data_IF_893260579897
#
_entry.id   IF_893260579897
#
_cell.length_a   1.000
_cell.length_b   1.000
_cell.length_c   1.000
_cell.angle_alpha   90.00
_cell.angle_beta   90.00
_cell.angle_gamma   90.00
#
_symmetry.space_group_name_H-M   'P 1'
#
loop_
_entity.id
_entity.type
_entity.pdbx_description
1 polymer ?
#
# COMPACT_ATOMS: atom_id res chain seq x y z
N UNK A 1 -61.86 -19.39 -44.77
CA UNK A 1 -60.80 -20.55 -43.89
C UNK A 1 -59.71 -19.19 -43.14
N UNK A 2 -60.30 -19.40 -41.87
CA UNK A 2 -59.43 -18.32 -40.85
C UNK A 2 -58.62 -19.48 -40.07
N UNK A 3 -57.62 -18.47 -40.28
CA UNK A 3 -56.44 -19.43 -39.09
C UNK A 3 -56.06 -18.33 -38.07
N UNK A 4 -57.00 -18.90 -36.41
CA UNK A 4 -56.69 -17.84 -35.41
C UNK A 4 -55.21 -18.65 -34.82
N UNK A 5 -54.38 -17.52 -34.91
CA UNK A 5 -53.03 -17.88 -34.14
C UNK A 5 -53.30 -17.58 -32.93
N UNK A 6 -52.41 -18.11 -32.36
CA UNK A 6 -52.91 -17.79 -30.34
C UNK A 6 -51.43 -17.06 -29.63
N UNK A 7 -51.71 -16.12 -29.20
CA UNK A 7 -50.78 -15.28 -29.23
C UNK A 7 -49.66 -16.42 -27.95
N UNK A 8 -48.47 -15.84 -28.09
CA UNK A 8 -47.44 -16.86 -27.40
C UNK A 8 -47.72 -16.34 -25.74
N UNK A 9 -47.39 -17.16 -24.56
CA UNK A 9 -47.98 -16.50 -23.16
C UNK A 9 -46.85 -16.36 -22.51
N UNK A 10 -45.40 -17.00 -23.27
CA UNK A 10 -43.97 -16.72 -22.27
C UNK A 10 -43.36 -14.93 -22.68
N UNK A 11 -43.06 -14.17 -21.90
CA UNK A 11 -42.48 -13.23 -21.57
C UNK A 11 -40.88 -13.83 -22.26
N UNK A 12 -40.29 -13.43 -23.56
CA UNK A 12 -39.26 -13.07 -24.06
C UNK A 12 -38.23 -13.04 -22.58
N UNK A 13 -37.36 -14.54 -22.20
CA UNK A 13 -36.49 -14.55 -21.39
C UNK A 13 -35.63 -13.28 -21.80
N UNK A 14 -35.52 -11.70 -20.89
CA UNK A 14 -34.16 -11.20 -20.71
C UNK A 14 -33.14 -11.82 -20.63
N UNK A 15 -32.03 -12.12 -21.18
CA UNK A 15 -30.86 -13.14 -21.20
C UNK A 15 -30.56 -12.15 -20.03
N UNK A 16 -29.78 -12.39 -19.08
CA UNK A 16 -29.49 -11.14 -17.64
C UNK A 16 -27.80 -10.45 -18.45
N UNK A 17 -27.95 -9.25 -18.47
CA UNK A 17 -27.16 -8.71 -18.99
C UNK A 17 -26.19 -8.75 -18.24
N UNK A 18 -24.90 -9.35 -18.52
CA UNK A 18 -23.67 -9.90 -17.80
C UNK A 18 -23.14 -8.38 -17.50
N UNK A 19 -23.35 -8.06 -16.55
CA UNK A 19 -23.12 -6.90 -15.24
C UNK A 19 -20.98 -6.55 -15.93
N UNK A 20 -21.21 -5.65 -16.23
CA UNK A 20 -19.45 -5.43 -16.57
C UNK A 20 -19.39 -4.89 -15.71
N UNK A 21 -17.76 -5.17 -14.97
CA UNK A 21 -16.95 -4.41 -13.92
C UNK A 21 -16.03 -3.17 -14.26
N UNK A 22 -16.45 -1.84 -14.39
CA UNK A 22 -15.92 -0.52 -14.68
C UNK A 22 -15.16 -0.21 -13.57
N UNK A 23 -13.72 -0.44 -14.23
CA UNK A 23 -12.17 0.24 -13.69
C UNK A 23 -11.74 1.26 -13.63
N UNK A 24 -11.93 2.32 -12.73
CA UNK A 24 -11.07 3.47 -13.04
C UNK A 24 -9.50 3.29 -12.59
N UNK A 25 -8.79 3.77 -13.58
CA UNK A 25 -7.23 3.85 -13.27
C UNK A 25 -6.61 5.33 -13.74
N UNK A 26 -5.40 5.11 -13.52
CA UNK A 26 -4.56 6.84 -14.00
C UNK A 26 -3.86 5.96 -15.40
N UNK A 27 -3.90 6.94 -16.01
CA UNK A 27 -3.04 6.40 -17.60
C UNK A 27 -1.97 5.86 -17.61
N UNK A 28 -0.98 6.42 -16.51
CA UNK A 28 0.37 5.69 -16.70
C UNK A 28 0.59 4.63 -16.89
N UNK A 29 1.82 4.27 -17.54
CA UNK A 29 2.09 2.58 -17.78
C UNK A 29 1.80 1.49 -16.96
N UNK A 30 2.49 2.16 -15.32
CA UNK A 30 2.69 1.17 -14.00
C UNK A 30 1.04 0.98 -14.05
N UNK A 31 0.03 1.97 -13.99
CA UNK A 31 -1.20 1.89 -13.46
C UNK A 31 -1.74 0.71 -14.56
N UNK A 32 -1.66 1.15 -15.72
CA UNK A 32 -1.96 0.48 -16.41
C UNK A 32 -1.87 -1.22 -16.48
N UNK A 33 -0.44 -1.56 -15.47
CA UNK A 33 0.50 -2.95 -15.42
C UNK A 33 -0.43 -3.16 -14.71
N UNK A 34 -1.17 -2.53 -13.23
CA UNK A 34 -1.68 -3.31 -12.43
C UNK A 34 -3.28 -3.31 -12.57
N UNK A 35 -4.00 -2.47 -13.11
CA UNK A 35 -5.19 -3.03 -13.90
C UNK A 35 -5.05 -4.27 -14.61
N UNK A 36 -3.84 -4.81 -15.40
CA UNK A 36 -3.63 -6.32 -15.94
C UNK A 36 -3.32 -7.10 -14.73
N UNK A 37 -2.28 -6.73 -13.85
CA UNK A 37 -2.71 -7.84 -12.38
C UNK A 37 -4.01 -8.49 -11.72
N UNK A 38 -5.06 -6.98 -11.83
CA UNK A 38 -6.04 -7.21 -11.18
C UNK A 38 -7.24 -7.74 -11.73
N UNK A 39 -7.47 -8.15 -13.30
CA UNK A 39 -8.32 -8.26 -14.05
C UNK A 39 -7.71 -9.91 -14.27
N UNK A 40 -6.34 -10.07 -14.38
CA UNK A 40 -5.79 -11.50 -14.67
C UNK A 40 -6.42 -12.44 -12.93
N UNK A 41 -5.76 -11.41 -11.89
CA UNK A 41 -6.71 -11.95 -10.84
C UNK A 41 -8.39 -12.58 -10.66
N UNK A 42 -9.03 -11.38 -11.39
CA UNK A 42 -10.61 -11.61 -11.69
C UNK A 42 -10.53 -12.63 -12.64
N UNK A 43 -9.81 -13.18 -13.65
CA UNK A 43 -9.84 -14.18 -14.25
C UNK A 43 -10.10 -15.51 -14.15
N UNK A 44 -9.62 -15.59 -13.12
CA UNK A 44 -9.03 -17.53 -12.38
C UNK A 44 -10.17 -17.37 -11.23
N UNK A 45 -10.56 -16.38 -10.73
CA UNK A 45 -11.97 -16.30 -9.66
C UNK A 45 -13.58 -16.35 -10.47
N UNK A 46 -13.50 -15.62 -11.25
CA UNK A 46 -14.76 -14.84 -12.25
C UNK A 46 -14.41 -14.55 -14.04
N UNK A 47 -14.73 -15.91 -14.31
CA UNK A 47 -13.82 -16.26 -15.93
C UNK A 47 -14.49 -15.74 -16.84
N UNK A 48 -16.31 -15.57 -16.50
CA UNK A 48 -16.74 -14.85 -17.03
C UNK A 48 -17.65 -13.61 -16.74
N UNK A 49 -17.03 -13.06 -15.99
CA UNK A 49 -16.82 -11.48 -15.75
C UNK A 49 -16.09 -10.20 -16.39
N UNK A 50 -16.90 -9.89 -17.25
CA UNK A 50 -16.55 -8.85 -18.17
C UNK A 50 -16.03 -7.54 -17.34
N UNK A 51 -15.18 -6.72 -18.06
CA UNK A 51 -14.26 -5.68 -17.44
C UNK A 51 -14.62 -4.68 -18.41
N UNK A 52 -14.46 -3.43 -18.02
CA UNK A 52 -13.81 -2.16 -19.02
C UNK A 52 -12.63 -1.31 -18.47
N UNK A 53 -11.74 -0.33 -18.53
CA UNK A 53 -11.34 0.10 -18.17
C UNK A 53 -11.28 1.71 -18.17
N UNK A 54 -10.91 2.55 -17.45
CA UNK A 54 -11.34 3.71 -17.75
C UNK A 54 -10.31 4.75 -17.18
N UNK A 55 -9.07 4.67 -17.75
CA UNK A 55 -7.67 5.88 -17.46
C UNK A 55 -8.24 6.79 -17.45
N UNK A 56 -7.92 7.82 -16.38
CA UNK A 56 -8.13 9.29 -16.34
C UNK A 56 -6.55 9.70 -16.02
N UNK A 57 -6.46 10.79 -16.63
CA UNK A 57 -4.61 11.75 -16.59
C UNK A 57 -5.12 13.09 -15.56
N UNK A 58 -6.41 13.05 -15.08
CA UNK A 58 -6.82 14.92 -14.54
C UNK A 58 -5.91 14.80 -12.89
N UNK A 59 -5.24 13.37 -12.53
CA UNK A 59 -4.63 13.74 -11.10
C UNK A 59 -3.40 15.00 -10.71
N UNK A 60 -3.29 15.72 -10.00
CA UNK A 60 -2.83 16.53 -9.55
C UNK A 60 -1.21 16.39 -10.25
N UNK A 61 -1.23 15.31 -9.31
CA UNK A 61 0.56 14.78 -9.64
C UNK A 61 0.82 14.27 -11.15
N UNK A 62 -0.38 13.83 -11.76
CA UNK A 62 0.16 14.00 -13.24
C UNK A 62 0.26 15.24 -14.23
N UNK A 63 -0.91 16.00 -13.63
CA UNK A 63 -0.56 17.23 -14.21
C UNK A 63 0.78 18.39 -13.80
N UNK A 64 1.20 18.08 -12.35
CA UNK A 64 2.01 19.04 -12.05
C UNK A 64 3.54 18.65 -11.91
N UNK A 65 4.49 18.20 -12.70
CA UNK A 65 5.29 17.24 -12.74
C UNK A 65 6.90 18.31 -12.65
N UNK A 66 6.56 19.74 -12.30
CA UNK A 66 7.48 20.83 -12.00
C UNK A 66 7.90 20.65 -10.54
N UNK A 67 6.79 20.65 -9.18
CA UNK A 67 6.57 21.28 -8.09
C UNK A 67 7.21 19.76 -7.03
N UNK A 68 8.18 19.82 -6.14
CA UNK A 68 8.49 19.03 -5.52
C UNK A 68 6.77 17.87 -4.94
N UNK A 69 7.50 16.61 -4.79
CA UNK A 69 6.13 15.62 -4.26
C UNK A 69 5.69 16.62 -2.47
N UNK A 70 6.82 16.85 -2.12
CA UNK A 70 6.40 17.49 -0.02
C UNK A 70 5.35 18.74 -0.68
N UNK A 71 6.23 19.45 -1.34
CA UNK A 71 5.28 20.89 -1.45
C UNK A 71 3.93 20.69 -2.22
N UNK A 72 3.20 19.72 -3.05
CA UNK A 72 2.77 19.61 -3.90
C UNK A 72 1.39 18.79 -2.51
N UNK A 73 1.81 17.78 -2.13
CA UNK A 73 1.11 16.95 -0.96
C UNK A 73 0.85 18.03 0.10
N UNK A 74 1.40 18.78 0.58
CA UNK A 74 1.17 19.88 1.48
C UNK A 74 -0.04 21.10 1.02
N UNK A 75 -0.71 20.89 -0.49
CA UNK A 75 -2.15 21.59 -0.93
C UNK A 75 -3.15 20.71 -0.29
N UNK A 76 -3.19 20.03 0.38
CA UNK A 76 -4.08 19.29 1.37
C UNK A 76 -5.03 18.79 0.48
N UNK A 77 -4.94 18.81 -0.71
CA UNK A 77 -5.42 17.94 -1.97
C UNK A 77 -4.72 16.43 -2.17
N UNK A 78 -5.53 15.24 -2.31
CA UNK A 78 -4.97 13.80 -2.71
C UNK A 78 -4.55 13.99 -4.20
N UNK A 79 -3.59 14.24 -3.78
CA UNK A 79 -2.60 14.26 -5.06
C UNK A 79 -2.70 12.97 -6.45
N UNK A 80 -3.63 11.77 -6.14
CA UNK A 80 -3.23 10.86 -7.31
C UNK A 80 -4.88 10.18 -6.81
N UNK A 81 -5.78 10.66 -5.85
CA UNK A 81 -7.04 9.89 -5.80
C UNK A 81 -8.14 10.56 -5.83
N UNK A 82 -8.16 11.81 -5.90
CA UNK A 82 -9.50 12.79 -5.23
C UNK A 82 -10.53 12.59 -6.77
N UNK A 83 -9.57 12.74 -7.84
CA UNK A 83 -10.70 12.72 -9.11
C UNK A 83 -11.48 11.46 -9.78
N UNK A 84 -10.70 10.39 -9.31
CA UNK A 84 -11.08 8.73 -9.43
C UNK A 84 -11.81 8.75 -7.94
N UNK A 85 -11.90 9.01 -7.40
CA UNK A 85 -13.20 9.14 -6.25
C UNK A 85 -14.06 9.54 -6.70
N UNK A 86 -13.95 10.89 -7.00
CA UNK A 86 -15.06 11.33 -7.69
C UNK A 86 -16.33 10.64 -8.19
N UNK A 87 -15.60 9.72 -9.63
CA UNK A 87 -15.67 8.97 -10.40
C UNK A 87 -16.11 7.50 -9.55
N UNK A 88 -15.99 7.21 -8.86
CA UNK A 88 -16.37 5.87 -8.02
C UNK A 88 -17.54 6.13 -7.45
N UNK A 89 -17.84 7.79 -6.38
CA UNK A 89 -18.85 7.82 -6.20
C UNK A 89 -20.26 8.20 -6.74
N UNK A 90 -20.02 8.84 -7.90
CA UNK A 90 -21.29 8.93 -8.48
C UNK A 90 -21.42 7.68 -9.24
N UNK A 91 -21.03 6.78 -9.80
CA UNK A 91 -20.88 5.72 -10.12
C UNK A 91 -20.75 5.27 -11.47
N UNK A 92 -19.83 6.04 -12.13
CA UNK A 92 -19.32 5.85 -13.70
C UNK A 92 -18.07 4.77 -13.28
N UNK A 93 -17.08 4.44 -12.51
CA UNK A 93 -16.60 3.28 -12.19
C UNK A 93 -17.20 2.12 -11.32
N UNK A 94 -16.88 1.13 -10.88
CA UNK A 94 -16.97 0.33 -9.80
C UNK A 94 -16.38 0.10 -9.01
N UNK A 95 -15.08 0.27 -9.41
CA UNK A 95 -13.66 0.45 -8.52
C UNK A 95 -12.61 0.97 -9.05
N UNK A 96 -11.53 0.95 -8.04
CA UNK A 96 -10.05 2.33 -8.48
C UNK A 96 -8.79 1.11 -8.36
N UNK A 97 -8.20 1.27 -9.18
CA UNK A 97 -7.15 0.39 -9.31
C UNK A 97 -5.75 0.94 -8.97
N UNK A 98 -5.02 1.12 -7.59
CA UNK A 98 -3.92 1.85 -7.29
C UNK A 98 -2.79 1.13 -6.42
N UNK A 99 -1.88 1.71 -7.08
CA UNK A 99 -0.25 1.58 -6.15
C UNK A 99 -0.92 1.83 -4.57
N UNK A 100 -1.36 0.93 -3.88
CA UNK A 100 -1.79 1.10 -2.46
C UNK A 100 -0.98 2.14 -1.58
N UNK A 101 0.51 2.44 -1.37
CA UNK A 101 1.19 3.28 -1.25
C UNK A 101 1.20 5.07 -1.31
N UNK A 102 0.19 4.94 -2.54
CA UNK A 102 -0.29 6.02 -2.87
C UNK A 102 -1.85 6.77 -2.24
N UNK A 103 -1.99 5.93 -1.88
CA UNK A 103 -3.74 5.60 -1.01
C UNK A 103 -3.70 6.46 0.00
N UNK A 104 -4.22 7.48 0.20
CA UNK A 104 -4.64 7.91 1.48
C UNK A 104 -4.93 7.06 2.52
N UNK A 105 -4.37 7.07 3.83
CA UNK A 105 -4.78 6.47 4.98
C UNK A 105 -6.26 6.77 5.43
N UNK A 106 -6.93 7.88 5.51
CA UNK A 106 -8.29 8.16 5.32
C UNK A 106 -8.89 8.62 3.57
N UNK A 107 -9.79 7.94 3.90
CA UNK A 107 -10.38 8.19 2.50
C UNK A 107 -11.88 8.55 2.58
N UNK A 108 -12.13 9.41 1.75
CA UNK A 108 -13.47 10.00 1.59
C UNK A 108 -14.55 9.22 1.90
N UNK A 109 -15.71 9.66 2.84
CA UNK A 109 -16.97 8.73 3.32
C UNK A 109 -17.78 8.55 2.23
N UNK A 110 -17.85 6.79 2.25
CA UNK A 110 -18.63 5.60 1.72
C UNK A 110 -17.43 5.22 0.69
N UNK A 111 -15.92 5.43 0.75
CA UNK A 111 -15.13 4.30 0.08
C UNK A 111 -14.51 3.57 1.05
N UNK A 112 -14.50 2.67 0.35
CA UNK A 112 -13.30 1.27 1.04
C UNK A 112 -12.23 0.86 0.37
N UNK A 113 -10.78 0.92 0.40
CA UNK A 113 -9.35 0.29 0.22
C UNK A 113 -8.81 -0.88 0.53
N UNK A 114 -8.51 -2.10 0.34
CA UNK A 114 -7.56 -2.88 0.61
C UNK A 114 -6.53 -3.13 -0.14
N UNK A 115 -5.56 -4.28 0.08
CA UNK A 115 -5.02 -4.83 -0.48
C UNK A 115 -5.15 -5.96 -0.99
N UNK A 116 -5.35 -6.21 -2.90
CA UNK A 116 -5.49 -7.31 -3.23
C UNK A 116 -4.92 -8.03 -4.37
N UNK A 117 -4.57 -9.33 -3.97
CA UNK A 117 -3.39 -9.81 -4.77
C UNK A 117 -1.93 -10.35 -3.87
N UNK A 118 -1.41 -10.87 -4.64
CA UNK A 118 0.18 -11.03 -3.91
C UNK A 118 0.88 -9.72 -3.97
N UNK A 119 1.92 -9.10 -3.23
CA UNK A 119 2.55 -8.62 -3.16
C UNK A 119 3.61 -8.49 -3.77
N UNK A 120 3.80 -7.85 -4.64
CA UNK A 120 5.21 -7.64 -5.50
C UNK A 120 6.58 -7.11 -4.61
N UNK A 121 7.40 -7.02 -4.96
CA UNK A 121 9.01 -6.55 -4.04
C UNK A 121 8.71 -5.63 -3.60
N UNK A 122 8.49 -5.63 -2.22
CA UNK A 122 8.03 -4.62 -1.37
C UNK A 122 9.25 -3.38 -1.07
N UNK A 123 10.52 -3.88 -1.47
CA UNK A 123 11.84 -2.79 -1.07
C UNK A 123 11.94 -2.03 -2.35
N UNK A 124 12.79 -0.83 -1.75
CA UNK A 124 13.13 -0.20 -2.92
C UNK A 124 14.55 -0.63 -3.18
N UNK A 125 14.52 -0.09 -4.33
CA UNK A 125 15.71 -0.55 -5.68
C UNK A 125 16.80 0.78 -6.07
N UNK A 126 17.59 0.45 -5.81
CA UNK A 126 18.97 1.38 -6.57
C UNK A 126 19.08 0.52 -7.64
N UNK A 127 19.30 2.46 -8.91
CA UNK A 127 19.28 1.93 -9.76
C UNK A 127 20.73 3.51 -10.28
N UNK A 128 21.69 2.24 -10.63
CA UNK A 128 22.88 2.91 -10.61
C UNK A 128 22.59 3.70 -12.60
N UNK A 129 23.30 5.05 -13.08
CA UNK A 129 23.67 5.43 -14.39
C UNK A 129 24.46 4.40 -14.39
N UNK A 130 23.92 4.38 -16.39
CA UNK A 130 24.90 3.40 -17.33
C UNK A 130 26.47 3.42 -16.91
N UNK A 131 26.83 5.14 -16.64
CA UNK A 131 28.51 5.56 -16.62
C UNK A 131 28.69 4.67 -15.39
N UNK A 132 27.99 4.72 -14.06
CA UNK A 132 28.23 3.87 -13.07
C UNK A 132 28.30 2.54 -13.00
N UNK A 133 27.44 2.36 -13.31
CA UNK A 133 27.49 0.74 -13.82
C UNK A 133 28.53 0.22 -14.90
N UNK A 134 29.05 0.95 -15.90
CA UNK A 134 29.90 0.71 -16.47
C UNK A 134 31.79 0.69 -15.10
N UNK A 135 31.53 1.59 -14.90
CA UNK A 135 32.68 1.31 -13.90
C UNK A 135 32.54 1.07 -12.27
N UNK A 136 31.85 -0.32 -12.53
CA UNK A 136 31.42 -1.68 -11.49
C UNK A 136 30.56 -1.01 -10.53
N UNK A 137 29.55 0.04 -10.25
CA UNK A 137 29.04 0.06 -9.20
C UNK A 137 28.09 -0.25 -8.93
N UNK A 138 27.47 -0.75 -8.10
CA UNK A 138 26.45 -1.55 -7.76
C UNK A 138 25.35 -1.05 -6.43
N UNK A 139 26.10 -0.40 -5.41
CA UNK A 139 25.23 -0.13 -4.40
C UNK A 139 25.83 1.09 -3.79
N UNK A 140 24.96 2.17 -2.94
CA UNK A 140 24.52 3.57 -2.74
C UNK A 140 26.41 3.47 -2.05
N UNK A 141 26.58 2.56 -1.29
CA UNK A 141 28.17 2.85 -0.75
C UNK A 141 29.30 3.00 -1.40
N UNK A 142 28.99 2.72 -3.19
CA UNK A 142 30.37 2.79 -3.81
C UNK A 142 30.09 4.18 -4.36
N UNK A 143 29.05 4.86 -4.41
CA UNK A 143 29.13 6.53 -4.59
C UNK A 143 30.28 7.07 -4.02
N UNK A 144 30.85 8.07 -4.55
CA UNK A 144 31.97 8.78 -4.23
C UNK A 144 31.47 9.82 -2.93
N UNK A 145 32.20 10.69 -2.56
CA UNK A 145 31.68 11.58 -1.39
C UNK A 145 30.96 13.16 -2.23
N UNK A 146 29.74 13.78 -2.47
CA UNK A 146 29.41 14.29 -2.82
C UNK A 146 28.42 14.03 -3.82
N UNK A 147 27.99 12.48 -3.99
CA UNK A 147 27.58 11.34 -5.17
C UNK A 147 25.88 11.90 -5.16
N UNK A 148 25.21 12.22 -6.46
CA UNK A 148 23.89 12.91 -6.08
C UNK A 148 23.10 11.75 -6.80
N UNK A 149 22.23 11.25 -5.44
CA UNK A 149 21.18 10.19 -6.01
C UNK A 149 19.56 11.22 -6.03
N UNK A 150 18.94 10.50 -6.74
CA UNK A 150 17.58 11.36 -7.59
C UNK A 150 16.60 10.28 -6.91
N UNK A 151 15.88 11.27 -5.83
CA UNK A 151 14.74 11.03 -5.11
C UNK A 151 13.82 12.24 -4.87
N UNK A 152 12.30 12.19 -5.16
CA UNK A 152 11.61 12.87 -4.93
C UNK A 152 10.12 12.36 -3.65
N UNK A 153 10.74 11.03 -2.56
CA UNK A 153 10.17 10.84 -2.20
C UNK A 153 11.18 11.27 -0.41
N UNK A 154 10.58 11.97 0.47
CA UNK A 154 10.26 12.03 1.44
C UNK A 154 10.84 11.21 2.46
N UNK A 155 10.65 10.41 2.62
CA UNK A 155 10.79 9.01 3.31
C UNK A 155 12.54 8.51 3.08
N UNK A 156 12.70 8.10 1.62
CA UNK A 156 14.12 8.01 0.64
C UNK A 156 15.24 8.79 1.08
N UNK A 157 14.97 9.96 0.93
CA UNK A 157 15.57 11.00 0.91
C UNK A 157 16.32 10.98 2.88
N UNK A 158 14.95 11.14 3.74
CA UNK A 158 15.81 11.06 4.83
C UNK A 158 16.44 10.08 5.54
N UNK A 159 16.18 8.18 5.07
CA UNK A 159 16.48 6.98 5.29
C UNK A 159 18.36 6.90 4.43
N UNK A 160 18.55 7.82 2.82
CA UNK A 160 19.29 7.58 2.59
C UNK A 160 20.56 8.94 3.58
N UNK A 161 20.24 9.58 3.26
CA UNK A 161 20.24 10.75 4.44
C UNK A 161 21.52 10.02 5.49
N UNK A 162 20.43 9.74 6.14
CA UNK A 162 21.01 8.82 7.71
C UNK A 162 22.29 7.74 7.39
N UNK A 163 21.94 6.77 6.37
CA UNK A 163 22.37 5.92 6.10
C UNK A 163 23.73 6.62 5.32
N UNK A 164 23.76 7.27 4.13
CA UNK A 164 24.82 7.62 3.35
C UNK A 164 24.88 9.10 3.52
N UNK A 165 25.30 9.68 4.50
CA UNK A 165 25.34 11.28 4.72
C UNK A 165 26.00 12.01 3.66
N UNK A 166 26.95 11.41 2.97
CA UNK A 166 28.21 12.15 2.53
C UNK A 166 27.50 11.95 0.56
N UNK A 167 26.24 11.39 0.47
CA UNK A 167 25.23 11.94 -1.10
C UNK A 167 24.55 13.10 -0.73
N UNK A 168 24.50 13.32 -2.13
CA UNK A 168 23.90 14.40 -2.61
C UNK A 168 22.46 14.20 -2.97
N UNK A 169 21.54 14.43 -2.06
CA UNK A 169 19.83 14.14 -2.52
C UNK A 169 19.55 15.03 -3.79
N UNK A 170 18.82 15.07 -4.83
CA UNK A 170 18.28 15.76 -5.45
C UNK A 170 16.60 15.21 -5.82
N UNK A 171 15.76 16.09 -5.91
CA UNK A 171 14.43 15.65 -6.79
C UNK A 171 14.77 15.67 -7.88
N UNK A 172 13.84 14.03 -8.05
CA UNK A 172 13.63 13.64 -9.69
C UNK A 172 12.39 13.50 -10.00
N UNK A 173 11.45 13.94 -11.05
CA UNK A 173 10.10 13.87 -11.30
C UNK A 173 9.78 12.86 -12.57
N UNK A 174 8.67 12.23 -12.69
CA UNK A 174 8.33 11.54 -13.89
C UNK A 174 7.72 10.00 -13.54
N UNK A 175 7.39 9.38 -14.42
CA UNK A 175 7.23 8.65 -14.84
C UNK A 175 8.21 7.62 -14.39
N UNK A 176 8.52 6.05 -14.17
CA UNK A 176 9.54 5.39 -13.68
C UNK A 176 10.65 5.74 -15.36
N UNK A 177 10.10 5.35 -16.60
CA UNK A 177 10.64 5.55 -17.67
C UNK A 177 11.17 7.12 -18.03
N UNK A 178 10.73 8.10 -17.30
CA UNK A 178 11.09 9.58 -17.73
C UNK A 178 12.05 9.80 -16.68
N UNK A 179 11.95 8.89 -15.37
CA UNK A 179 13.31 8.85 -14.67
C UNK A 179 14.45 8.12 -15.11
N UNK A 180 14.33 7.30 -15.82
CA UNK A 180 15.42 6.33 -16.01
C UNK A 180 16.04 6.95 -17.20
N UNK A 181 15.24 8.06 -17.97
CA UNK A 181 16.22 8.81 -19.13
C UNK A 181 17.08 9.66 -18.53
N UNK A 182 16.39 10.53 -17.20
CA UNK A 182 16.99 11.48 -16.67
C UNK A 182 18.31 10.73 -15.58
N UNK A 183 17.87 9.71 -15.49
CA UNK A 183 19.38 9.32 -14.79
C UNK A 183 20.23 9.24 -15.60
N UNK A 184 20.23 8.67 -17.21
CA UNK A 184 21.09 8.13 -17.94
C UNK A 184 21.62 9.27 -18.72
N UNK A 185 21.06 10.86 -18.75
CA UNK A 185 21.40 11.79 -19.41
C UNK A 185 22.32 12.55 -18.77
N UNK A 186 23.86 12.80 -18.75
CA UNK A 186 24.59 13.50 -18.08
C UNK A 186 24.57 14.68 -17.64
N UNK A 187 23.45 15.37 -18.38
CA UNK A 187 22.92 16.66 -18.06
C UNK A 187 22.26 17.00 -17.14
N UNK A 188 21.68 15.98 -16.81
CA UNK A 188 21.12 16.07 -15.17
C UNK A 188 22.15 15.66 -14.09
N UNK A 189 22.74 14.86 -14.08
CA UNK A 189 23.65 14.94 -13.16
C UNK A 189 23.23 13.74 -12.19
N UNK A 190 22.73 13.01 -12.50
CA UNK A 190 22.19 11.59 -11.33
C UNK A 190 23.77 10.42 -11.19
N UNK A 191 23.82 10.20 -10.43
CA UNK A 191 24.57 9.61 -10.25
C UNK A 191 23.91 8.01 -9.83
N UNK A 192 23.09 7.82 -9.18
CA UNK A 192 21.32 6.90 -9.24
C UNK A 192 20.45 7.46 -8.91
N UNK A 193 19.35 6.26 -9.00
CA UNK A 193 17.97 6.48 -8.49
C UNK A 193 17.56 5.51 -7.26
N UNK A 194 17.10 5.88 -6.46
CA UNK A 194 15.98 5.56 -5.44
C UNK A 194 14.35 4.73 -5.69
N UNK A 195 14.29 4.04 -6.45
CA UNK A 195 12.72 3.42 -7.03
C UNK A 195 12.17 2.37 -5.97
N UNK A 196 11.16 2.35 -6.55
CA UNK A 196 10.26 1.40 -5.80
C UNK A 196 10.45 -0.35 -6.80
N UNK A 197 10.98 -0.96 -5.59
CA UNK A 197 11.49 -2.33 -6.59
C UNK A 197 9.93 -2.89 -7.74
N UNK A 198 8.97 -2.94 -7.02
CA UNK A 198 7.77 -3.42 -7.98
C UNK A 198 7.50 -2.68 -8.63
N UNK A 199 7.81 -1.22 -8.59
CA UNK A 199 7.24 -0.38 -9.96
C UNK A 199 8.24 -0.66 -11.26
N UNK A 200 9.40 -1.03 -10.74
CA UNK A 200 10.89 -0.83 -11.85
C UNK A 200 10.35 -2.88 -12.77
N UNK A 201 9.84 -3.74 -11.36
CA UNK A 201 9.59 -4.97 -12.31
C UNK A 201 8.04 -5.26 -12.90
N UNK A 202 7.18 -4.45 -12.66
CA UNK A 202 6.10 -4.17 -12.95
C UNK A 202 6.25 -3.97 -14.80
N UNK A 203 6.74 -2.93 -15.23
CA UNK A 203 7.70 -2.42 -16.20
C UNK A 203 8.77 -3.32 -17.18
N UNK A 204 8.56 -4.56 -17.01
CA UNK A 204 9.72 -5.31 -17.08
C UNK A 204 11.32 -4.93 -17.36
N UNK A 205 11.95 -3.86 -16.22
CA UNK A 205 12.96 -2.92 -15.96
C UNK A 205 13.60 -3.83 -14.93
N UNK A 206 13.42 -4.94 -14.06
CA UNK A 206 13.88 -5.35 -13.52
C UNK A 206 15.47 -5.52 -13.41
N UNK A 207 16.16 -5.52 -14.88
CA UNK A 207 17.44 -5.93 -15.45
C UNK A 207 18.35 -4.43 -15.07
N UNK A 208 17.70 -3.10 -14.91
CA UNK A 208 17.99 -2.15 -14.11
C UNK A 208 18.10 -1.93 -12.98
N UNK A 209 18.25 -2.84 -12.08
CA UNK A 209 17.91 -2.98 -10.66
C UNK A 209 20.07 -3.28 -10.50
N UNK A 210 20.22 -2.48 -9.74
CA UNK A 210 21.88 -2.64 -9.40
C UNK A 210 21.73 -3.02 -7.94
N UNK A 211 21.05 -2.71 -6.98
CA UNK A 211 21.00 -3.74 -5.53
C UNK A 211 19.54 -3.40 -4.76
N UNK A 212 19.23 -3.94 -3.88
CA UNK A 212 17.95 -3.89 -3.31
C UNK A 212 18.02 -2.79 -1.95
N UNK A 213 17.07 -2.63 -1.07
CA UNK A 213 17.09 -2.18 0.01
C UNK A 213 16.21 -2.28 0.67
N UNK A 214 16.80 -3.27 2.46
CA UNK A 214 15.56 -3.60 2.76
C UNK A 214 16.26 -3.12 4.18
N UNK A 215 16.11 -3.87 5.60
CA UNK A 215 16.64 -3.72 6.78
C UNK A 215 17.80 -3.83 6.85
N UNK A 216 18.39 -4.99 6.25
CA UNK A 216 20.05 -4.89 6.17
C UNK A 216 20.80 -3.29 5.70
N UNK A 217 20.38 -2.60 4.58
CA UNK A 217 20.34 -1.86 4.53
C UNK A 217 20.20 -0.10 4.96
N UNK A 218 19.43 -0.41 6.33
CA UNK A 218 18.54 0.55 6.87
C UNK A 218 17.46 1.35 6.45
N UNK A 219 17.04 0.55 5.23
CA UNK A 219 16.43 1.79 4.79
C UNK A 219 14.89 0.68 4.19
N UNK A 220 13.57 1.00 4.99
CA UNK A 220 12.40 0.20 5.44
C UNK A 220 11.62 0.77 4.43
N UNK A 221 10.83 0.21 3.58
CA UNK A 221 9.67 0.38 2.30
C UNK A 221 8.74 1.16 2.85
N UNK A 222 7.85 1.78 2.02
CA UNK A 222 6.77 2.64 2.19
C UNK A 222 5.61 1.43 2.37
N UNK A 223 4.68 1.86 3.14
CA UNK A 223 3.39 1.18 3.39
C UNK A 223 2.72 1.45 2.38
N UNK A 224 2.14 -0.10 2.44
CA UNK A 224 1.50 -0.50 0.99
C UNK A 224 2.38 -0.82 -0.32
N UNK A 225 3.67 -0.29 0.13
CA UNK A 225 4.59 -0.46 -0.82
C UNK A 225 4.34 -2.20 -1.52
N UNK A 226 4.59 -2.14 -2.98
CA UNK A 226 4.18 -3.49 -3.64
C UNK A 226 3.22 -4.38 -3.34
N UNK A 227 1.84 -3.31 -3.32
CA UNK A 227 0.40 -4.05 -3.17
C UNK A 227 -0.41 -3.15 -4.26
N UNK A 228 -0.87 -4.06 -4.51
CA UNK A 228 -2.17 -3.25 -5.52
C UNK A 228 -2.86 -3.27 -4.62
N UNK A 229 -3.70 -1.73 -5.09
CA UNK A 229 -4.66 -1.59 -3.59
C UNK A 229 -6.11 -1.14 -4.58
N UNK A 230 -7.22 -2.15 -4.38
CA UNK A 230 -8.36 -1.78 -4.82
C UNK A 230 -9.29 -1.00 -3.93
N UNK A 231 -10.14 0.50 -4.38
CA UNK A 231 -10.82 1.05 -3.92
C UNK A 231 -12.26 0.70 -4.30
N UNK A 232 -13.49 0.53 -4.01
CA UNK A 232 -14.82 0.57 -3.96
C UNK A 232 -15.78 1.51 -2.88
N UNK A 233 -16.78 1.52 -3.77
CA UNK A 233 -17.85 2.16 -2.40
C UNK A 233 -18.93 1.40 -1.61
N UNK A 234 -18.63 1.37 -0.70
CA UNK A 234 -19.19 0.86 1.07
C UNK A 234 -20.10 0.72 0.74
N UNK A 235 -20.60 -0.54 0.84
CA UNK A 235 -21.82 -0.95 0.95
C UNK A 235 -22.53 -1.54 -0.62
N UNK A 236 -21.08 -1.62 -1.50
CA UNK A 236 -21.84 -2.10 -2.95
C UNK A 236 -21.72 -3.98 -2.77
N UNK A 237 -22.50 -4.31 -2.41
CA UNK A 237 -22.56 -6.03 -1.82
C UNK A 237 -21.91 -6.70 -3.06
N UNK A 238 -22.33 -6.62 -4.60
CA UNK A 238 -22.24 -7.23 -5.90
C UNK A 238 -20.41 -6.71 -5.92
N UNK A 239 -19.71 -5.73 -6.10
CA UNK A 239 -18.24 -5.48 -6.14
C UNK A 239 -17.81 -6.62 -4.32
N UNK A 240 -18.40 -6.41 -3.61
CA UNK A 240 -17.84 -6.67 -1.85
C UNK A 240 -17.66 -8.52 -2.64
N UNK A 241 -18.71 -8.48 -2.75
CA UNK A 241 -18.59 -10.48 -3.17
C UNK A 241 -17.45 -10.51 -4.51
N UNK A 242 -17.35 -9.92 -5.38
CA UNK A 242 -16.53 -10.63 -6.21
C UNK A 242 -14.98 -10.43 -5.72
N UNK A 243 -14.88 -9.40 -4.99
CA UNK A 243 -13.57 -9.04 -3.94
C UNK A 243 -13.11 -10.06 -3.12
N UNK A 244 -14.10 -10.37 -1.92
CA UNK A 244 -14.35 -11.70 -1.78
C UNK A 244 -14.02 -13.02 -1.98
N UNK A 245 -14.25 -13.27 -3.16
CA UNK A 245 -13.74 -14.78 -3.42
C UNK A 245 -12.74 -14.12 -4.41
N UNK A 246 -12.40 -13.32 -5.03
CA UNK A 246 -11.27 -13.35 -5.59
C UNK A 246 -10.30 -13.53 -4.73
N UNK A 247 -9.85 -12.79 -3.03
CA UNK A 247 -9.33 -12.97 -2.02
C UNK A 247 -9.36 -14.78 -1.87
N UNK A 248 -9.94 -15.43 -1.77
CA UNK A 248 -9.96 -16.82 -1.58
C UNK A 248 -9.24 -17.75 -2.15
N UNK A 249 -9.34 -17.08 -4.00
CA UNK A 249 -8.14 -17.61 -4.85
C UNK A 249 -6.80 -18.01 -4.59
N UNK A 250 -6.42 -16.67 -3.75
CA UNK A 250 -5.03 -16.62 -3.28
C UNK A 250 -4.59 -17.23 -1.89
N UNK A 251 -5.79 -17.98 -1.51
CA UNK A 251 -5.53 -18.64 -0.21
C UNK A 251 -4.82 -17.98 0.58
N UNK A 252 -4.11 -18.24 1.37
CA UNK A 252 -2.96 -17.59 2.51
C UNK A 252 -2.40 -16.50 2.31
N UNK A 253 -2.05 -16.56 0.91
CA UNK A 253 -0.96 -15.28 0.57
C UNK A 253 -1.65 -14.30 0.74
N UNK A 254 -2.90 -14.17 -0.37
CA UNK A 254 -3.58 -12.72 -0.22
C UNK A 254 -3.94 -12.56 0.56
N UNK A 255 -4.57 -13.01 2.02
CA UNK A 255 -4.93 -12.51 3.28
C UNK A 255 -3.95 -12.25 4.14
N UNK A 256 -2.51 -12.19 4.06
CA UNK A 256 -1.25 -12.33 5.05
C UNK A 256 -0.80 -10.85 4.41
N UNK A 257 -0.93 -10.66 2.76
CA UNK A 257 -0.57 -9.53 2.52
C UNK A 257 -1.78 -7.71 2.61
N UNK A 258 -2.97 -8.42 3.06
CA UNK A 258 -3.73 -7.83 3.08
C UNK A 258 -3.85 -7.21 4.75
N UNK A 259 -3.80 -7.83 5.60
CA UNK A 259 -3.41 -7.52 6.93
C UNK A 259 -1.90 -6.97 7.25
N UNK A 260 -1.00 -7.38 6.22
CA UNK A 260 0.20 -6.64 6.48
C UNK A 260 -0.08 -4.82 6.14
N UNK A 261 -0.69 -4.68 5.28
CA UNK A 261 -0.87 -3.60 4.45
C UNK A 261 -2.23 -2.80 5.20
N UNK A 262 -2.98 -3.54 5.91
CA UNK A 262 -3.92 -3.16 6.78
C UNK A 262 -3.46 -2.53 8.47
N UNK A 263 -2.35 -3.25 8.82
CA UNK A 263 -1.43 -2.61 9.97
C UNK A 263 -0.60 -1.75 9.73
N UNK A 264 0.73 -1.91 8.29
CA UNK A 264 1.41 -0.55 7.77
C UNK A 264 0.13 0.72 7.90
N UNK A 265 -0.57 0.54 7.13
CA UNK A 265 -1.99 1.98 6.85
C UNK A 265 -2.54 2.34 8.28
N UNK A 266 -3.10 1.26 9.28
CA UNK A 266 -2.84 1.86 10.49
C UNK A 266 -1.64 2.37 11.25
N UNK A 267 -1.30 2.07 11.54
CA UNK A 267 0.34 2.71 12.14
C UNK A 267 0.31 4.26 11.00
N UNK A 268 0.65 4.36 9.56
CA UNK A 268 0.63 5.51 8.96
C UNK A 268 -0.42 6.36 9.76
N UNK A 269 -1.69 6.02 9.68
CA UNK A 269 -3.01 6.80 10.10
C UNK A 269 -2.30 7.34 10.86
N UNK A 270 -2.40 6.73 12.05
CA UNK A 270 -1.60 7.53 13.65
C UNK A 270 -0.70 8.37 13.91
N UNK A 271 0.18 8.28 12.38
CA UNK A 271 1.76 9.01 12.44
C UNK A 271 1.01 10.18 11.00
N UNK A 272 0.72 9.73 10.70
CA UNK A 272 0.69 11.17 9.47
C UNK A 272 0.04 12.66 9.84
N UNK A 273 -0.66 12.82 10.52
CA UNK A 273 -1.33 14.00 10.99
C UNK A 273 -1.20 15.30 10.06
N UNK A 274 -1.49 14.71 8.62
CA UNK A 274 -2.04 15.61 7.72
C UNK A 274 -1.18 15.64 6.08
N UNK A 275 0.16 15.20 6.19
CA UNK A 275 0.80 14.69 4.84
C UNK A 275 2.07 14.27 4.88
N UNK A 276 2.45 13.68 3.90
CA UNK A 276 3.76 12.50 3.61
C UNK A 276 4.98 12.60 4.71
N UNK A 277 4.76 11.43 5.51
CA UNK A 277 5.92 11.21 6.60
C UNK A 277 7.10 10.82 6.30
N UNK A 278 8.50 10.34 6.94
CA UNK A 278 9.44 10.20 6.29
C UNK A 278 9.50 8.37 7.80
N UNK A 279 8.44 8.15 7.21
CA UNK A 279 7.63 6.45 7.64
C UNK A 279 8.32 5.33 7.12
N UNK A 280 8.97 4.44 7.69
CA UNK A 280 8.98 3.14 6.48
C UNK A 280 8.97 2.16 7.85
N UNK A 281 8.08 0.90 6.57
CA UNK A 281 7.94 -0.43 7.17
C UNK A 281 8.60 -1.61 6.47
N UNK A 282 8.78 -2.65 7.66
CA UNK A 282 9.27 -4.10 6.76
C UNK A 282 8.06 -4.97 7.53
N UNK A 283 7.26 -5.85 6.89
CA UNK A 283 6.49 -6.59 7.27
C UNK A 283 7.07 -7.82 7.52
N UNK A 284 7.33 -9.11 7.70
CA UNK A 284 7.59 -10.78 7.81
C UNK A 284 6.82 -11.25 8.86
N UNK A 285 6.24 -12.43 8.00
CA UNK A 285 5.65 -13.70 8.40
C UNK A 285 6.59 -14.56 9.58
N UNK A 286 6.46 -15.01 10.60
CA UNK A 286 7.09 -16.26 11.39
C UNK A 286 6.51 -17.38 10.49
N UNK A 287 7.57 -18.27 9.74
CA UNK A 287 7.47 -19.66 9.77
C UNK A 287 7.50 -20.20 10.75
N UNK A 288 6.22 -21.33 10.57
CA UNK A 288 5.63 -22.40 12.12
C UNK A 288 5.17 -22.02 12.95
N UNK A 289 4.39 -20.56 12.29
CA UNK A 289 3.32 -20.04 14.01
C UNK A 289 2.20 -21.07 13.45
N UNK A 290 2.30 -22.01 13.67
CA UNK A 290 1.10 -22.90 14.90
C UNK A 290 1.63 -22.69 15.66
N UNK A 291 1.02 -22.18 17.19
CA UNK A 291 1.21 -22.61 18.33
C UNK A 291 1.40 -23.85 18.60
N UNK A 292 2.35 -24.44 18.72
CA UNK A 292 2.51 -25.78 20.02
C UNK A 292 2.16 -25.40 21.50
N UNK A 293 1.29 -25.27 22.01
CA UNK A 293 1.02 -24.73 22.99
C UNK A 293 1.96 -25.35 24.19
N UNK A 294 3.29 -24.90 24.23
CA UNK A 294 3.48 -25.02 25.52
C UNK A 294 2.86 -24.21 26.59
N UNK A 295 2.11 -24.66 27.25
CA UNK A 295 2.16 -24.43 28.80
C UNK A 295 2.66 -24.39 29.63
N UNK A 296 3.58 -22.98 30.05
CA UNK A 296 4.03 -22.46 30.82
C UNK A 296 5.00 -21.36 30.66
N UNK A 297 3.50 -20.36 30.89
CA UNK A 297 3.54 -18.76 30.99
C UNK A 297 2.62 -18.15 31.63
N UNK A 298 3.34 -18.16 33.47
CA UNK A 298 2.68 -17.74 34.76
C UNK A 298 2.51 -16.55 34.12
N UNK A 299 1.48 -15.63 33.87
CA UNK A 299 1.49 -14.48 34.61
C UNK A 299 -0.21 -14.49 34.73
N UNK A 300 -0.51 -13.64 36.05
CA UNK A 300 -1.75 -14.19 36.71
C UNK A 300 -3.02 -12.95 35.45
N UNK A 301 -3.96 -12.88 35.25
CA UNK A 301 -5.36 -12.27 35.05
C UNK A 301 -6.31 -12.68 36.05
N UNK A 302 -6.64 -12.16 37.08
CA UNK A 302 -7.76 -11.64 38.11
C UNK A 302 -8.99 -11.62 37.12
N UNK A 303 -9.92 -12.86 37.36
CA UNK A 303 -11.23 -12.69 36.98
C UNK A 303 -11.91 -11.84 37.67
N UNK A 304 -13.11 -10.84 36.94
CA UNK A 304 -13.96 -10.28 38.00
C UNK A 304 -15.36 -11.05 37.07
N UNK A 305 -15.83 -11.83 38.36
CA UNK A 305 -17.07 -12.71 38.03
C UNK A 305 -18.67 -12.14 37.49
N UNK A 306 -19.29 -12.80 37.12
CA UNK A 306 -20.72 -12.71 36.82
C UNK A 306 -21.43 -11.56 36.11
N UNK A 307 -22.07 -11.67 34.96
CA UNK A 307 -23.51 -11.56 34.71
C UNK A 307 -24.17 -12.05 34.19
N UNK A 308 -25.16 -13.04 34.45
CA UNK A 308 -26.39 -13.64 33.89
C UNK A 308 -27.08 -13.37 32.53
N UNK A 309 -26.92 -14.06 31.57
CA UNK A 309 -27.73 -13.71 30.31
C UNK A 309 -28.97 -15.26 30.25
N UNK A 310 -29.90 -13.96 30.19
CA UNK A 310 -31.26 -15.03 29.73
C UNK A 310 -31.55 -15.93 28.26
N UNK A 311 -31.88 -16.63 28.41
CA UNK A 311 -32.49 -17.84 27.03
C UNK A 311 -32.48 -17.14 25.63
N UNK A 312 -31.99 -17.78 24.67
CA UNK A 312 -32.66 -18.62 23.45
C UNK A 312 -32.06 -20.11 23.78
N UNK A 313 -32.89 -20.89 22.81
CA UNK A 313 -32.41 -22.50 23.16
C UNK A 313 -31.70 -22.68 21.84
N UNK A 314 -31.03 -23.95 21.55
CA UNK A 314 -30.04 -24.20 20.40
C UNK A 314 -30.61 -25.10 19.69
N UNK A 315 -30.14 -24.70 18.57
CA UNK A 315 -30.04 -25.80 17.40
C UNK A 315 -28.87 -25.66 16.30
N UNK A 316 -27.30 -25.77 17.07
CA UNK A 316 -26.40 -26.24 15.66
C UNK A 316 -25.24 -26.69 16.09
N UNK A 317 -24.91 -27.44 16.61
CA UNK A 317 -23.76 -28.17 17.31
C UNK A 317 -22.54 -27.35 16.93
N UNK A 318 -21.55 -26.04 17.69
CA UNK A 318 -20.85 -25.77 17.93
C UNK A 318 -19.72 -26.83 17.91
N UNK A 319 -18.35 -27.07 16.88
CA UNK A 319 -17.78 -27.51 17.17
C UNK A 319 -16.70 -27.32 19.23
N UNK A 320 -16.59 -28.06 19.66
CA UNK A 320 -16.31 -27.73 21.11
C UNK A 320 -14.38 -28.17 20.66
N UNK A 321 -13.59 -27.18 21.08
CA UNK A 321 -12.22 -27.45 21.10
C UNK A 321 -11.64 -26.01 20.67
N UNK A 322 -9.86 -25.95 20.58
CA UNK A 322 -9.27 -24.55 20.92
C UNK A 322 -9.53 -24.02 19.55
N UNK A 323 -9.88 -22.33 19.01
CA UNK A 323 -10.32 -21.74 18.12
C UNK A 323 -9.52 -22.33 16.86
N UNK A 324 -10.01 -23.22 16.25
CA UNK A 324 -10.03 -24.16 14.78
C UNK A 324 -9.32 -23.18 13.53
N UNK A 325 -10.32 -22.16 13.48
CA UNK A 325 -10.41 -21.08 12.59
C UNK A 325 -8.87 -19.96 13.15
N UNK A 326 -8.52 -19.75 14.12
CA UNK A 326 -7.63 -18.55 14.68
C UNK A 326 -6.72 -19.78 13.77
N UNK A 327 -6.26 -20.95 14.55
CA UNK A 327 -5.08 -21.14 14.55
C UNK A 327 -4.46 -21.88 12.53
N UNK A 328 -5.74 -21.87 11.99
CA UNK A 328 -5.44 -22.43 10.69
C UNK A 328 -5.45 -21.03 9.76
N UNK A 329 -5.49 -19.84 10.19
CA UNK A 329 -6.00 -18.86 8.99
C UNK A 329 -4.63 -17.89 9.69
N UNK A 330 -4.76 -17.82 11.00
CA UNK A 330 -3.57 -16.68 11.87
C UNK A 330 -1.96 -16.90 11.32
N UNK A 331 -1.17 -15.66 12.08
CA UNK A 331 -0.16 -16.30 12.22
C UNK A 331 0.56 -15.25 13.08
N UNK A 332 1.62 -14.81 13.33
CA UNK A 332 2.67 -14.28 13.88
C UNK A 332 3.22 -13.36 12.84
N UNK A 333 2.75 -12.15 12.62
CA UNK A 333 3.06 -10.78 12.19
C UNK A 333 4.22 -9.88 13.02
N UNK A 334 5.58 -9.78 12.24
CA UNK A 334 6.67 -9.24 12.65
C UNK A 334 6.65 -7.67 11.92
N UNK A 335 6.68 -6.65 12.37
CA UNK A 335 6.27 -5.51 12.16
C UNK A 335 7.32 -4.31 12.79
N UNK A 336 8.33 -4.42 11.80
CA UNK A 336 9.33 -3.21 11.73
C UNK A 336 8.98 -2.02 11.34
N UNK A 337 8.82 -0.77 11.66
CA UNK A 337 9.05 0.58 11.44
C UNK A 337 9.82 1.35 11.91
N UNK A 338 9.86 2.53 11.56
CA UNK A 338 11.06 3.76 11.93
C UNK A 338 10.38 5.04 11.61
N UNK A 339 10.66 6.16 11.73
CA UNK A 339 10.63 7.68 11.77
C UNK A 339 11.85 7.99 11.76
N UNK A 340 12.05 8.69 10.94
CA UNK A 340 13.73 9.82 10.78
C UNK A 340 13.26 11.03 10.53
N UNK A 341 13.90 12.18 11.17
CA UNK A 341 14.13 13.47 10.60
C UNK A 341 14.62 13.42 8.90
N UNK A 342 14.09 14.73 8.64
CA UNK A 342 14.52 15.34 7.25
C UNK A 342 15.49 15.04 6.59
N UNK A 343 16.46 15.63 7.54
CA UNK A 343 17.88 15.35 7.72
C UNK A 343 18.44 14.05 8.09
N UNK A 344 17.77 13.32 8.56
CA UNK A 344 18.73 12.10 8.68
C UNK A 344 19.37 11.77 9.94
N UNK A 345 19.23 12.68 10.67
CA UNK A 345 20.07 12.89 12.34
C UNK A 345 19.27 11.96 13.06
N UNK A 346 17.87 12.05 13.72
CA UNK A 346 16.99 11.69 14.04
C UNK A 346 16.51 10.12 13.54
N UNK A 347 16.32 9.15 14.45
CA UNK A 347 15.51 7.74 13.97
C UNK A 347 14.84 7.23 15.22
N UNK A 348 13.43 6.94 15.58
CA UNK A 348 13.16 6.24 16.00
C UNK A 348 12.28 4.64 15.54
N UNK A 349 13.15 3.48 15.52
CA UNK A 349 12.27 2.64 15.10
C UNK A 349 11.97 1.40 16.17
N UNK A 350 11.14 0.85 16.17
CA UNK A 350 10.89 -0.29 16.69
C UNK A 350 10.54 -1.47 16.41
N UNK A 351 10.00 -2.67 16.68
CA UNK A 351 10.04 -4.04 16.31
C UNK A 351 8.54 -4.71 17.43
N UNK A 352 7.58 -4.83 16.55
CA UNK A 352 6.61 -5.85 16.92
C UNK A 352 6.39 -6.83 16.82
N UNK A 353 6.19 -7.96 17.15
CA UNK A 353 5.37 -9.31 16.86
C UNK A 353 4.10 -9.38 17.29
N UNK A 354 2.55 -9.51 16.55
CA UNK A 354 1.74 -9.83 16.87
C UNK A 354 0.68 -10.87 16.18
N UNK A 355 0.41 -11.47 17.00
CA UNK A 355 -0.32 -12.65 16.71
C UNK A 355 -1.88 -12.63 15.67
N UNK A 356 -1.78 -12.48 14.15
CA UNK A 356 -2.85 -11.79 13.32
C UNK A 356 -3.56 -12.69 12.99
N UNK A 357 -4.91 -12.62 13.12
CA UNK A 357 -5.96 -13.79 12.36
C UNK A 357 -7.17 -13.03 11.89
N UNK A 358 -7.40 -11.80 12.04
CA UNK A 358 -8.55 -10.70 11.52
C UNK A 358 -7.92 -9.14 10.95
N UNK A 359 -8.70 -8.59 10.39
CA UNK A 359 -8.22 -7.50 10.29
C UNK A 359 -8.46 -6.26 11.01
N UNK A 360 -9.11 -6.55 12.71
CA UNK A 360 -9.08 -5.75 13.51
C UNK A 360 -7.67 -5.91 13.75
N UNK A 361 -7.52 -7.40 14.50
CA UNK A 361 -5.78 -7.37 15.15
C UNK A 361 -4.64 -6.88 14.48
N UNK A 362 -4.82 -7.30 12.98
CA UNK A 362 -4.09 -6.65 11.98
C UNK A 362 -4.08 -4.84 12.02
N UNK A 363 -4.95 -4.26 12.29
CA UNK A 363 -4.88 -2.80 12.02
C UNK A 363 -4.88 -2.71 13.80
N UNK A 364 -4.69 -3.38 14.77
CA UNK A 364 -4.10 -3.30 16.07
C UNK A 364 -2.95 -3.14 16.14
N UNK A 365 -2.17 -4.29 15.85
CA UNK A 365 -0.78 -4.61 15.96
C UNK A 365 -0.22 -2.76 15.34
N UNK A 366 -0.67 -2.68 14.14
CA UNK A 366 -0.05 -0.99 13.53
C UNK A 366 -0.43 0.33 14.27
N UNK A 367 -1.58 0.42 15.04
CA UNK A 367 -2.17 0.98 16.27
C UNK A 367 -1.05 1.40 17.26
N UNK A 368 -0.76 0.04 17.65
CA UNK A 368 0.27 -0.49 18.96
C UNK A 368 1.70 0.14 18.20
N UNK A 369 1.90 -0.11 17.45
CA UNK A 369 3.39 0.27 16.83
C UNK A 369 3.39 1.50 16.76
N UNK A 370 2.42 2.31 16.44
CA UNK A 370 2.85 3.81 16.38
C UNK A 370 2.86 4.53 17.80
N UNK A 371 1.53 3.46 18.35
CA UNK A 371 1.97 4.32 19.90
C UNK A 371 3.72 3.98 20.67
N UNK A 372 4.16 2.73 20.31
CA UNK A 372 5.37 2.52 21.10
C UNK A 372 6.21 3.62 19.74
N UNK A 373 6.44 3.99 18.89
CA UNK A 373 6.80 4.57 18.15
C UNK A 373 7.13 6.07 18.81
N UNK A 374 5.64 6.56 19.30
CA UNK A 374 5.01 7.98 19.68
C UNK A 374 6.01 7.89 21.02
N UNK A 375 5.79 7.13 21.48
CA UNK A 375 6.29 7.11 23.39
C UNK A 375 7.84 6.81 23.31
N UNK A 376 8.46 6.45 22.14
CA UNK A 376 9.69 6.68 22.22
C UNK A 376 10.40 8.00 21.37
N UNK A 377 9.62 8.88 21.30
CA UNK A 377 10.12 10.18 20.92
C UNK A 377 9.79 10.54 19.18
N UNK A 378 9.33 9.52 18.62
CA UNK A 378 8.41 10.03 17.16
C UNK A 378 7.82 11.61 16.67
N UNK A 379 6.74 11.56 17.99
CA UNK A 379 5.98 12.67 18.33
C UNK A 379 7.04 13.64 17.79
N UNK A 380 7.92 14.14 18.48
CA UNK A 380 8.73 15.68 18.29
C UNK A 380 9.57 15.13 16.85
N UNK A 381 9.84 14.61 16.26
CA UNK A 381 10.43 14.53 14.86
C UNK A 381 8.97 14.88 14.40
N UNK A 382 7.98 14.21 14.21
CA UNK A 382 6.84 14.64 13.56
C UNK A 382 5.94 16.36 13.26
N UNK A 383 6.22 16.64 14.97
CA UNK A 383 6.13 18.02 15.00
C UNK A 383 7.03 18.69 14.45
N UNK A 384 7.94 18.98 14.18
CA UNK A 384 9.05 19.51 13.37
C UNK A 384 8.86 19.56 12.23
N UNK A 385 8.75 18.39 12.19
CA UNK A 385 7.95 18.48 10.46
C UNK A 385 6.96 19.41 10.09
N UNK A 386 5.97 18.88 10.75
CA UNK A 386 4.51 19.78 10.85
C UNK A 386 4.76 21.36 10.67
N UNK A 387 5.86 21.64 11.51
CA UNK A 387 6.32 23.13 11.82
C UNK A 387 6.36 23.67 10.60
N UNK A 388 7.47 22.99 9.83
CA UNK A 388 8.52 23.41 8.66
C UNK A 388 7.93 23.63 8.06
N UNK A 389 6.66 22.40 7.63
CA UNK A 389 5.81 23.14 6.61
C UNK A 389 5.19 23.82 6.92
N UNK A 390 4.24 24.74 7.96
CA UNK A 390 3.41 25.68 7.99
C UNK A 390 4.52 26.90 7.72
N UNK A 391 5.64 27.23 8.08
CA UNK A 391 6.65 28.09 7.47
C UNK A 391 6.87 28.22 6.23
N UNK A 392 7.12 27.14 5.11
CA UNK A 392 7.02 26.86 4.30
C UNK A 392 5.66 27.65 3.28
N UNK A 393 4.87 27.29 3.36
CA UNK A 393 3.20 28.01 3.55
C UNK A 393 3.18 29.17 3.64
N UNK A 394 3.91 29.71 4.55
CA UNK A 394 3.69 31.40 4.83
C UNK A 394 4.43 32.06 4.26
N UNK A 395 5.44 31.40 3.14
CA UNK A 395 6.19 31.91 2.42
C UNK A 395 6.09 31.88 1.22
N UNK A 396 5.26 31.02 0.71
CA UNK A 396 4.63 31.13 -0.70
C UNK A 396 3.26 31.95 -0.86
N UNK A 397 2.98 32.03 0.11
CA UNK A 397 1.51 33.32 0.55
C UNK A 397 2.07 35.11 0.33
N UNK A 398 3.02 35.21 0.33
CA UNK A 398 3.22 36.61 0.41
C UNK A 398 3.93 37.04 -0.74
#
# INVERSE_FOLDING_TARGET
>A
MSTSGYPSKYPESSTPTLRTLRIGTRSSDLALAQVTLFTDLLSISHPTLSTTTHPSSTSLGDTNKVTNLHTLASTGKSLWTEDLEKELLDGSVDVIIHSLKDVPTKLPAGCVCAAVGARDEARDAVVMSQARKAEGWRTLGDLKEGGIVGTSSVRRAAMVRRMYPHLVIKNVRGNIGTRLRKLDDPSEGFDALVLAGAGVQRLSMGERISCWLGSEEGILHAVGQGAVGVEWREGDGWVGSILAEAGKTLRKAGRRVRWECAGERSLLRVLEGGCSVPVGVECVWEEGSLLQGDGTGKDAVVEPSDRQTSGYEQDDALPEGPDTEREKYGGMLIMRAMVVSLDGKECVEGTRRHYVSSDAEAEECGWRMAGELVDRGAGEILKEITLNRAMIRGQDGA
#
